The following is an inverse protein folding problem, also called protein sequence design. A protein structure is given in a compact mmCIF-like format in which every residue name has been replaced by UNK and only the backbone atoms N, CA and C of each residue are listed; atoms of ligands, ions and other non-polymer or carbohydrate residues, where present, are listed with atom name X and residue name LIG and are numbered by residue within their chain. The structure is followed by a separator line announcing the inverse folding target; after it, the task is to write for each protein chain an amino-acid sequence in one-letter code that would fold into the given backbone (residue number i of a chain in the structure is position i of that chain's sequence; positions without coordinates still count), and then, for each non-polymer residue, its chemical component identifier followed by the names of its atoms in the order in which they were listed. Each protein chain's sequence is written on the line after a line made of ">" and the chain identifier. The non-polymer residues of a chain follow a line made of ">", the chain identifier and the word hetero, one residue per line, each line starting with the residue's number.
data_IF_739313694879
#
_entry.id   IF_739313694879
#
_cell.length_a   1.000
_cell.length_b   1.000
_cell.length_c   1.000
_cell.angle_alpha   90.00
_cell.angle_beta   90.00
_cell.angle_gamma   90.00
#
_symmetry.space_group_name_H-M   'P 1'
#
loop_
_entity.id
_entity.type
_entity.pdbx_description
1 polymer ?
#
# COMPACT_ATOMS: atom_id res chain seq x y z
N UNK A 1 -19.55 -24.35 -7.27
CA UNK A 1 -18.92 -22.79 -7.71
C UNK A 1 -17.59 -22.63 -6.54
N UNK A 2 -16.87 -22.65 -6.27
CA UNK A 2 -15.53 -22.39 -5.09
C UNK A 2 -13.98 -23.61 -5.54
N UNK A 3 -13.19 -23.02 -5.03
CA UNK A 3 -12.02 -23.84 -4.79
C UNK A 3 -11.96 -25.12 -4.23
N UNK A 4 -11.78 -26.09 -4.56
CA UNK A 4 -11.79 -27.44 -4.00
C UNK A 4 -10.75 -27.16 -2.65
N UNK A 5 -9.80 -26.40 -2.82
CA UNK A 5 -8.96 -26.28 -1.43
C UNK A 5 -9.31 -25.07 -0.97
N UNK A 6 -9.73 -25.74 0.69
CA UNK A 6 -10.46 -24.95 2.24
C UNK A 6 -9.37 -24.24 3.12
N UNK A 7 -9.29 -22.84 2.75
CA UNK A 7 -8.49 -21.86 3.50
C UNK A 7 -8.94 -22.08 4.89
N UNK A 8 -8.66 -21.63 6.01
CA UNK A 8 -8.50 -21.89 7.54
C UNK A 8 -9.47 -20.58 7.97
N UNK A 9 -8.89 -18.97 7.27
CA UNK A 9 -9.02 -17.86 7.94
C UNK A 9 -9.60 -17.19 6.69
N UNK A 10 -10.41 -16.06 7.21
CA UNK A 10 -10.92 -14.85 5.97
C UNK A 10 -10.01 -14.48 5.53
N UNK A 11 -10.31 -14.34 3.87
CA UNK A 11 -9.44 -13.22 3.26
C UNK A 11 -8.85 -12.54 3.88
N UNK A 12 -9.48 -11.03 4.45
CA UNK A 12 -9.11 -9.87 5.18
C UNK A 12 -7.96 -10.60 6.22
N UNK A 13 -7.80 -11.57 6.91
CA UNK A 13 -7.28 -11.73 7.95
C UNK A 13 -5.75 -12.74 7.09
N UNK A 14 -5.88 -12.86 5.72
CA UNK A 14 -4.75 -13.52 5.09
C UNK A 14 -4.11 -12.14 4.34
N UNK A 15 -4.95 -10.91 4.16
CA UNK A 15 -4.62 -9.80 3.39
C UNK A 15 -3.56 -9.05 4.55
N UNK A 16 -4.49 -8.58 5.87
CA UNK A 16 -3.90 -7.92 6.40
C UNK A 16 -2.25 -8.74 7.22
N UNK A 17 -2.14 -9.99 7.20
CA UNK A 17 -1.16 -10.54 7.63
C UNK A 17 -0.04 -10.74 6.51
N UNK A 18 -0.34 -10.52 4.95
CA UNK A 18 0.72 -11.07 3.67
C UNK A 18 0.79 -10.10 2.76
N UNK A 19 -0.44 -8.56 2.90
CA UNK A 19 -0.15 -8.32 1.63
C UNK A 19 0.31 -7.03 2.03
N UNK A 20 1.41 -6.56 1.45
CA UNK A 20 2.09 -5.02 1.35
C UNK A 20 1.76 -4.05 0.54
N UNK A 21 0.94 -2.55 0.66
CA UNK A 21 0.32 -2.11 -0.99
C UNK A 21 1.15 -0.84 -0.73
N UNK A 22 1.83 -1.28 -1.72
CA UNK A 22 2.75 0.65 -2.18
C UNK A 22 2.50 1.89 -2.88
N UNK A 23 2.46 3.03 -1.93
CA UNK A 23 1.59 3.97 -2.49
C UNK A 23 2.70 4.75 -3.20
N UNK A 24 2.01 6.34 -4.13
CA UNK A 24 2.80 7.41 -4.54
C UNK A 24 2.97 8.27 -2.96
N UNK A 25 4.54 8.78 -3.16
CA UNK A 25 4.57 9.75 -2.41
C UNK A 25 3.52 10.81 -1.52
N UNK A 26 2.83 11.12 -2.78
CA UNK A 26 1.81 12.36 -2.54
C UNK A 26 0.38 11.64 -2.72
N UNK A 27 0.16 10.55 -2.17
CA UNK A 27 -1.02 9.96 -2.55
C UNK A 27 -2.40 10.64 -1.70
N UNK A 28 -2.69 11.17 -1.82
CA UNK A 28 -3.90 12.40 -1.61
C UNK A 28 -4.96 11.05 -0.63
N UNK A 29 -5.60 10.51 -0.89
CA UNK A 29 -6.68 9.71 -0.79
C UNK A 29 -6.24 8.86 0.58
N UNK A 30 -4.69 8.40 0.97
CA UNK A 30 -4.19 7.44 1.86
C UNK A 30 -4.21 7.90 3.28
N UNK A 31 -4.36 9.69 3.48
CA UNK A 31 -5.10 9.68 5.06
C UNK A 31 -6.04 8.75 4.87
N UNK A 32 -6.94 8.80 4.54
CA UNK A 32 -8.79 8.58 4.76
C UNK A 32 -8.32 6.63 5.04
N UNK A 33 -7.66 5.87 3.73
CA UNK A 33 -7.25 4.38 3.93
C UNK A 33 -6.69 4.12 5.54
N UNK A 34 -5.66 5.36 6.31
CA UNK A 34 -4.40 5.15 7.53
C UNK A 34 -5.54 5.58 8.63
N UNK A 35 -6.64 6.38 8.49
CA UNK A 35 -7.94 6.65 8.98
C UNK A 35 -8.89 5.25 9.64
N UNK A 36 -9.00 4.64 8.53
CA UNK A 36 -9.91 3.43 8.58
C UNK A 36 -9.09 2.09 8.66
N UNK A 37 -8.15 1.83 8.31
CA UNK A 37 -7.36 0.61 8.67
C UNK A 37 -6.23 0.71 8.94
N UNK A 38 -5.51 1.73 9.61
CA UNK A 38 -4.30 1.94 9.44
C UNK A 38 -3.03 1.62 8.88
N UNK A 39 -1.32 1.61 9.29
CA UNK A 39 -0.90 1.99 7.89
C UNK A 39 0.23 0.61 7.95
N UNK A 40 0.15 -0.24 9.52
CA UNK A 40 0.99 -1.43 9.10
C UNK A 40 1.48 -2.16 8.06
N UNK A 41 1.23 -2.17 6.96
CA UNK A 41 0.98 -2.89 5.89
C UNK A 41 1.05 -2.02 4.94
N UNK A 42 1.51 -0.57 4.76
CA UNK A 42 1.53 0.34 3.89
C UNK A 42 3.32 1.01 3.62
N UNK A 43 3.62 1.53 2.11
CA UNK A 43 5.02 1.38 1.87
C UNK A 43 4.78 2.62 0.92
N UNK A 44 6.07 2.82 0.93
CA UNK A 44 6.06 4.14 -0.11
C UNK A 44 6.84 3.23 -1.55
N UNK A 45 6.53 4.00 -3.10
CA UNK A 45 6.93 3.67 -4.29
C UNK A 45 7.35 5.10 -4.75
N UNK A 46 8.55 4.80 -5.42
CA UNK A 46 9.31 5.84 -6.29
C UNK A 46 8.38 6.33 -7.94
N UNK A 47 7.98 4.67 -7.86
CA UNK A 47 7.76 4.16 -9.58
C UNK A 47 8.13 4.79 -10.84
N UNK A 48 9.65 4.59 -10.32
CA UNK A 48 10.65 5.02 -11.56
C UNK A 48 10.77 4.16 -12.25
N UNK A 49 10.30 4.20 -14.02
CA UNK A 49 10.35 5.20 -14.51
C UNK A 49 9.29 6.06 -15.10
N UNK A 50 7.78 5.69 -14.81
CA UNK A 50 7.08 6.25 -14.93
C UNK A 50 6.70 7.54 -14.75
N UNK A 51 5.65 8.56 -15.82
CA UNK A 51 6.23 9.90 -16.28
C UNK A 51 5.04 9.87 -15.13
N UNK A 52 4.21 9.60 -14.18
CA UNK A 52 3.33 10.02 -12.96
C UNK A 52 3.92 9.71 -12.06
N UNK A 53 5.62 8.91 -12.04
CA UNK A 53 5.98 8.69 -10.75
C UNK A 53 7.07 9.89 -10.10
N UNK A 54 7.22 10.40 -8.71
CA UNK A 54 7.79 11.06 -8.80
C UNK A 54 8.82 11.55 -8.27
N UNK A 55 9.83 10.46 -9.09
CA UNK A 55 11.42 10.42 -8.92
C UNK A 55 12.03 11.41 -9.84
N UNK A 56 13.11 12.05 -9.52
CA UNK A 56 13.78 11.72 -8.12
C UNK A 56 13.51 12.47 -7.31
N UNK A 57 12.52 12.94 -6.67
CA UNK A 57 11.97 13.66 -5.46
C UNK A 57 11.34 12.75 -4.49
N UNK A 58 10.56 11.49 -4.79
CA UNK A 58 9.45 11.15 -3.85
C UNK A 58 10.00 10.60 -2.55
N UNK A 59 11.64 10.17 -2.31
CA UNK A 59 11.60 10.12 -0.91
C UNK A 59 11.71 11.10 -0.33
N UNK A 60 12.59 12.61 -0.82
CA UNK A 60 12.44 13.27 -0.31
C UNK A 60 10.86 14.23 0.33
N UNK A 61 10.33 13.88 -1.03
CA UNK A 61 8.45 14.20 -0.59
C UNK A 61 8.03 13.24 0.52
N UNK A 62 8.27 11.83 0.43
CA UNK A 62 7.95 11.09 1.68
C UNK A 62 8.67 11.35 2.96
N UNK A 63 10.00 11.22 2.88
CA UNK A 63 10.55 11.76 4.49
C UNK A 63 10.43 13.31 4.73
N UNK A 64 9.74 14.05 4.31
CA UNK A 64 9.51 15.56 4.60
C UNK A 64 9.23 15.84 5.89
N UNK A 65 10.65 16.20 6.27
CA UNK A 65 10.26 16.68 8.40
C UNK A 65 9.28 17.85 8.39
#
# INVERSE_FOLDING_TARGET
>A
PGSEVQISQLPSQYFFRQCYIATDADEKPLRQVVEAIGDDNIVVSTDYPHSDGLFPVAIEEFVHL
#
